data_IF_146398106269
#
_entry.id   IF_146398106269
#
_cell.length_a   1.000
_cell.length_b   1.000
_cell.length_c   1.000
_cell.angle_alpha   90.00
_cell.angle_beta   90.00
_cell.angle_gamma   90.00
#
_symmetry.space_group_name_H-M   'P 1'
#
loop_
_entity.id
_entity.type
_entity.pdbx_description
1 polymer ?
#
# COMPACT_ATOMS: atom_id res chain seq x y z
N UNK A 1 18.96 0.31 -46.22
CA UNK A 1 18.43 1.13 -45.60
C UNK A 1 18.39 0.55 -44.25
N UNK A 2 19.20 1.17 -43.03
CA UNK A 2 19.57 0.84 -41.39
C UNK A 2 18.42 1.79 -40.54
N UNK A 3 16.98 1.50 -40.13
CA UNK A 3 16.30 2.17 -39.36
C UNK A 3 16.92 2.17 -37.78
N UNK A 4 17.78 3.58 -37.54
CA UNK A 4 18.72 3.65 -36.35
C UNK A 4 17.75 3.41 -35.21
N UNK A 5 17.89 2.46 -34.17
CA UNK A 5 17.28 2.35 -33.28
C UNK A 5 17.50 3.20 -32.26
N UNK A 6 18.18 4.54 -32.50
CA UNK A 6 18.26 5.54 -31.36
C UNK A 6 16.42 6.46 -30.90
N UNK A 7 15.93 6.78 -31.98
CA UNK A 7 14.54 7.71 -31.72
C UNK A 7 13.87 7.06 -31.22
N UNK A 8 13.92 5.53 -31.02
CA UNK A 8 12.97 4.84 -30.07
C UNK A 8 13.23 4.54 -28.31
N UNK A 9 14.68 4.68 -28.78
CA UNK A 9 15.00 5.20 -27.14
C UNK A 9 14.36 5.99 -26.57
N UNK A 10 14.98 7.54 -27.54
CA UNK A 10 14.63 8.46 -26.75
C UNK A 10 13.18 9.22 -26.50
N UNK A 11 12.24 8.65 -27.74
CA UNK A 11 11.09 8.25 -27.02
C UNK A 11 10.48 7.35 -25.86
N UNK A 12 11.07 6.72 -25.64
CA UNK A 12 10.69 5.90 -24.48
C UNK A 12 11.32 6.39 -22.88
N UNK A 13 12.32 7.28 -23.32
CA UNK A 13 12.47 8.05 -21.95
C UNK A 13 12.10 9.23 -21.83
N UNK A 14 11.42 9.65 -23.30
CA UNK A 14 10.66 10.99 -23.08
C UNK A 14 9.08 10.81 -22.30
N UNK A 15 9.06 9.49 -22.37
CA UNK A 15 7.25 9.45 -21.78
C UNK A 15 7.29 8.58 -20.53
N UNK A 16 8.71 8.75 -19.56
CA UNK A 16 8.86 8.78 -17.64
C UNK A 16 8.51 10.19 -17.41
N UNK A 17 8.36 11.20 -18.05
CA UNK A 17 7.62 12.43 -17.47
C UNK A 17 6.76 11.69 -16.91
N UNK A 18 6.45 11.74 -15.71
CA UNK A 18 5.52 12.10 -14.22
C UNK A 18 3.92 11.75 -14.92
N UNK A 19 4.04 10.79 -15.18
CA UNK A 19 2.54 9.93 -13.69
C UNK A 19 2.92 10.18 -12.33
N UNK A 20 3.07 11.61 -11.95
CA UNK A 20 2.80 12.08 -10.69
C UNK A 20 1.50 12.03 -10.03
N UNK A 21 1.12 11.61 -9.43
CA UNK A 21 -0.25 11.25 -8.60
C UNK A 21 -0.34 12.58 -8.27
N UNK A 22 -1.26 13.11 -7.38
CA UNK A 22 -1.03 14.26 -6.35
C UNK A 22 -0.74 13.68 -5.26
N UNK A 23 -0.04 15.11 -4.46
CA UNK A 23 0.05 14.45 -2.92
C UNK A 23 -1.17 15.05 -2.10
N UNK A 24 -1.59 13.78 -1.30
CA UNK A 24 -2.80 14.30 -0.30
C UNK A 24 -2.04 14.43 1.83
N UNK A 25 -1.27 15.79 1.35
CA UNK A 25 -0.38 15.98 2.75
C UNK A 25 -1.17 15.55 4.09
N UNK A 26 -2.29 15.60 3.78
CA UNK A 26 -3.16 15.83 5.33
C UNK A 26 -4.66 15.63 6.09
N UNK A 27 -5.08 15.79 6.59
CA UNK A 27 -6.61 14.57 6.75
C UNK A 27 -7.45 15.79 6.25
N UNK A 28 -8.15 15.04 5.55
CA UNK A 28 -9.14 16.24 4.58
C UNK A 28 -8.27 16.58 3.43
N UNK A 29 -7.57 16.27 2.77
CA UNK A 29 -6.57 16.43 1.16
C UNK A 29 -5.96 17.66 1.18
N UNK A 30 -6.54 19.05 1.85
CA UNK A 30 -6.52 20.29 2.06
C UNK A 30 -6.38 20.87 2.86
N UNK A 31 -6.42 22.35 2.76
CA UNK A 31 -7.34 23.42 3.64
C UNK A 31 -8.77 23.15 3.39
N UNK A 32 -9.50 23.13 2.41
CA UNK A 32 -10.56 22.57 2.16
C UNK A 32 -11.52 21.21 3.59
N UNK A 33 -10.41 20.59 3.55
CA UNK A 33 -11.10 19.57 4.48
C UNK A 33 -11.92 18.83 3.83
N UNK A 34 -12.75 18.86 2.33
CA UNK A 34 -13.61 18.01 2.50
C UNK A 34 -13.32 16.73 1.79
N UNK A 35 -12.28 15.87 2.05
CA UNK A 35 -12.09 14.57 1.91
C UNK A 35 -11.89 14.57 0.25
N UNK A 36 -11.52 15.37 -0.98
CA UNK A 36 -12.22 15.07 -2.18
C UNK A 36 -10.44 14.58 -2.93
N UNK A 37 -10.47 13.53 -3.73
CA UNK A 37 -9.34 13.51 -4.32
C UNK A 37 -9.75 14.03 -5.79
N UNK A 38 -9.02 14.82 -6.70
CA UNK A 38 -9.24 15.26 -8.29
C UNK A 38 -8.78 13.81 -9.06
N UNK A 39 -8.25 12.86 -8.66
CA UNK A 39 -7.68 11.87 -9.39
C UNK A 39 -9.42 10.92 -10.35
N UNK A 40 -8.42 10.25 -11.42
CA UNK A 40 -10.02 10.02 -12.04
C UNK A 40 -9.72 8.38 -12.88
N UNK A 41 -10.49 7.81 -13.02
CA UNK A 41 -10.28 6.75 -13.81
C UNK A 41 -9.65 5.60 -12.92
N UNK A 42 -9.83 5.70 -11.27
CA UNK A 42 -9.19 4.68 -10.53
C UNK A 42 -10.80 3.26 -10.66
N UNK A 43 -9.57 2.19 -10.29
CA UNK A 43 -10.49 1.01 -10.55
C UNK A 43 -11.51 1.11 -9.69
N UNK A 44 -12.82 1.20 -9.48
CA UNK A 44 -13.85 0.59 -8.95
C UNK A 44 -14.29 -0.74 -8.28
N UNK A 45 -13.17 -1.71 -8.47
CA UNK A 45 -13.45 -2.72 -7.66
C UNK A 45 -11.60 -3.21 -7.60
N UNK A 46 -11.66 -3.95 -6.42
CA UNK A 46 -10.29 -4.38 -6.02
C UNK A 46 -10.80 -5.99 -5.33
N UNK A 47 -9.77 -6.62 -5.16
CA UNK A 47 -9.57 -8.09 -4.51
C UNK A 47 -8.08 -7.85 -3.62
N UNK A 48 -8.04 -7.73 -2.81
CA UNK A 48 -7.15 -7.97 -1.68
C UNK A 48 -6.26 -9.32 -1.72
N UNK A 49 -6.38 -10.35 -2.63
CA UNK A 49 -6.22 -11.66 -2.45
C UNK A 49 -6.38 -12.66 -1.44
N UNK A 50 -5.48 -13.71 -1.25
CA UNK A 50 -5.35 -14.84 -0.54
C UNK A 50 -3.98 -14.14 0.71
N UNK A 51 -4.57 -14.49 1.85
CA UNK A 51 -3.60 -14.70 2.94
C UNK A 51 -2.96 -16.12 2.93
N UNK A 52 -2.04 -15.99 3.06
CA UNK A 52 -0.79 -17.35 2.84
C UNK A 52 -0.74 -18.12 4.67
N UNK A 53 -1.20 -17.17 5.62
CA UNK A 53 -1.47 -17.34 6.48
C UNK A 53 -2.86 -18.06 7.22
N UNK A 54 -3.47 -18.45 8.34
CA UNK A 54 -5.18 -18.76 8.51
C UNK A 54 -5.60 -17.46 8.52
N UNK A 55 -6.74 -17.40 7.99
CA UNK A 55 -7.66 -16.49 7.23
C UNK A 55 -8.31 -15.74 8.11
N UNK A 56 -8.28 -16.30 9.31
CA UNK A 56 -8.87 -15.51 10.47
C UNK A 56 -7.94 -15.37 11.17
N UNK A 57 -7.98 -14.04 12.13
CA UNK A 57 -7.84 -13.99 13.89
C UNK A 57 -8.29 -14.92 14.50
N UNK A 58 -8.12 -15.83 15.38
CA UNK A 58 -8.31 -16.46 16.44
C UNK A 58 -9.91 -15.93 17.18
N UNK A 59 -11.09 -16.43 17.16
CA UNK A 59 -12.20 -15.59 17.43
C UNK A 59 -12.16 -14.89 18.49
N UNK A 60 -11.05 -14.47 19.77
CA UNK A 60 -10.90 -13.81 20.94
C UNK A 60 -10.27 -12.90 20.26
N UNK A 61 -10.37 -12.47 19.12
CA UNK A 61 -9.49 -10.88 18.95
C UNK A 61 -10.65 -9.97 19.14
N UNK A 62 -10.09 -9.18 20.42
CA UNK A 62 -10.78 -8.19 21.16
C UNK A 62 -9.52 -7.46 21.28
N UNK A 63 -9.30 -6.15 21.56
CA UNK A 63 -8.13 -5.28 21.78
C UNK A 63 -7.05 -5.64 22.75
N UNK A 64 -5.37 -5.66 21.78
CA UNK A 64 -4.58 -6.98 22.56
C UNK A 64 -4.66 -8.02 22.32
N UNK A 65 -4.04 -8.70 21.11
CA UNK A 65 -4.20 -10.70 21.39
C UNK A 65 -2.98 -10.90 21.97
N UNK A 66 -3.18 -11.89 23.09
CA UNK A 66 -2.04 -12.58 23.70
C UNK A 66 -1.13 -13.24 22.53
N UNK A 67 -0.03 -12.95 22.78
CA UNK A 67 0.83 -13.69 21.75
C UNK A 67 0.67 -13.51 20.39
N UNK A 68 0.28 -11.87 20.05
CA UNK A 68 0.23 -11.48 18.95
C UNK A 68 1.40 -11.01 18.22
N UNK A 69 2.75 -10.97 18.66
CA UNK A 69 3.94 -10.50 18.52
C UNK A 69 4.42 -11.79 17.85
N UNK A 70 4.37 -12.82 18.30
CA UNK A 70 5.04 -14.31 18.35
C UNK A 70 3.90 -14.54 16.54
N UNK A 71 2.89 -14.65 16.70
CA UNK A 71 2.08 -15.16 15.44
C UNK A 71 2.16 -14.60 14.35
N UNK A 72 2.63 -12.79 14.63
CA UNK A 72 3.00 -11.82 13.39
C UNK A 72 4.62 -11.94 13.10
N UNK A 73 5.13 -13.10 13.60
CA UNK A 73 7.03 -13.08 13.42
C UNK A 73 7.11 -14.70 12.53
N UNK A 74 5.86 -15.28 12.16
CA UNK A 74 5.83 -16.64 11.60
C UNK A 74 6.17 -15.91 9.84
N UNK A 75 7.17 -16.56 9.05
CA UNK A 75 7.09 -16.43 7.96
C UNK A 75 6.00 -16.93 6.95
N UNK A 76 5.35 -15.60 6.28
CA UNK A 76 3.64 -15.79 5.53
C UNK A 76 3.24 -15.56 6.53
N UNK A 77 3.13 -15.02 7.46
CA UNK A 77 2.35 -14.15 8.59
C UNK A 77 1.82 -12.96 8.21
N UNK A 78 0.44 -13.17 7.95
CA UNK A 78 -0.56 -11.43 6.87
C UNK A 78 0.09 -11.43 5.81
N UNK A 79 0.74 -12.30 5.18
CA UNK A 79 1.31 -11.75 3.41
C UNK A 79 0.65 -11.93 3.15
N UNK A 80 0.15 -11.80 1.65
CA UNK A 80 -0.48 -12.00 0.73
C UNK A 80 0.28 -12.45 -0.81
N UNK A 81 -0.84 -13.59 -0.93
CA UNK A 81 -0.30 -14.04 -2.23
C UNK A 81 -0.92 -12.92 -3.27
N UNK A 82 0.08 -12.08 -4.08
CA UNK A 82 -0.15 -10.82 -5.01
C UNK A 82 -0.53 -11.61 -6.17
N UNK A 83 -0.64 -13.13 -6.51
CA UNK A 83 -0.82 -13.31 -7.64
C UNK A 83 -2.41 -14.07 -7.72
N UNK A 84 -3.17 -13.65 -6.61
CA UNK A 84 -4.53 -13.75 -6.10
C UNK A 84 -4.91 -12.39 -6.32
N UNK A 85 -4.56 -11.35 -6.26
CA UNK A 85 -4.69 -9.87 -6.18
C UNK A 85 -5.65 -9.78 -7.23
N UNK A 86 -6.13 -8.71 -7.16
CA UNK A 86 -6.98 -7.66 -8.50
C UNK A 86 -7.12 -6.10 -8.29
N UNK A 87 -6.08 -5.66 -8.88
CA UNK A 87 -6.03 -4.30 -9.04
C UNK A 87 -5.39 -3.70 -7.85
N UNK A 88 -4.42 -4.41 -7.16
CA UNK A 88 -3.78 -4.48 -6.33
C UNK A 88 -1.77 -4.09 -6.25
N UNK A 89 -1.50 -3.03 -6.21
CA UNK A 89 -0.36 -2.97 -7.06
C UNK A 89 0.79 -3.16 -5.82
N UNK A 90 0.31 -3.63 -5.03
CA UNK A 90 1.50 -3.73 -3.68
C UNK A 90 0.83 -3.90 -2.06
N UNK A 91 1.41 -4.75 -1.24
CA UNK A 91 1.01 -4.85 0.07
C UNK A 91 2.18 -4.75 1.00
N UNK A 92 2.10 -3.84 2.10
CA UNK A 92 2.76 -3.40 2.95
C UNK A 92 2.19 -4.19 4.36
N UNK A 93 2.81 -5.05 5.42
CA UNK A 93 2.37 -5.14 6.40
C UNK A 93 3.37 -3.62 7.42
N UNK A 94 1.73 -3.73 8.49
CA UNK A 94 1.42 -2.39 9.42
C UNK A 94 1.09 -3.50 10.68
N UNK A 95 0.86 -2.80 11.67
CA UNK A 95 0.65 -3.19 13.07
C UNK A 95 -1.04 -3.46 12.96
N UNK A 96 -1.52 -3.67 14.05
CA UNK A 96 -2.83 -4.25 14.52
C UNK A 96 -3.80 -3.61 14.11
N UNK A 97 -2.96 -1.79 14.47
CA UNK A 97 -4.42 -0.77 14.39
C UNK A 97 -3.63 0.53 13.51
N UNK A 98 -4.24 1.08 13.12
CA UNK A 98 -4.07 1.91 12.33
C UNK A 98 -4.97 3.65 13.13
N UNK A 99 -4.06 4.16 13.24
CA UNK A 99 -4.56 5.69 13.90
C UNK A 99 -4.80 6.62 12.74
N UNK A 100 -5.39 6.87 11.88
CA UNK A 100 -5.51 7.79 11.37
C UNK A 100 -5.62 8.02 9.52
N UNK A 101 -5.56 9.03 8.77
CA UNK A 101 -5.69 8.70 7.22
C UNK A 101 -4.24 8.92 6.87
N UNK A 102 -3.84 7.82 6.06
CA UNK A 102 -2.96 7.70 4.92
C UNK A 102 -2.23 9.67 4.77
N UNK A 103 -0.82 9.54 4.74
CA UNK A 103 -0.59 10.96 4.35
C UNK A 103 -0.13 10.31 2.90
N UNK A 104 0.18 11.32 1.59
CA UNK A 104 0.77 10.61 0.52
C UNK A 104 1.61 12.57 0.37
N UNK A 105 2.83 11.88 -0.03
CA UNK A 105 3.71 13.30 -0.05
C UNK A 105 5.29 13.23 -0.74
N UNK A 106 5.07 14.08 -2.46
CA UNK A 106 6.76 13.33 -2.32
C UNK A 106 6.81 11.90 -2.92
N UNK A 107 5.82 11.33 -3.24
CA UNK A 107 5.94 10.11 -4.03
C UNK A 107 5.74 8.95 -2.79
N UNK A 108 5.78 9.35 -1.68
CA UNK A 108 5.79 8.25 -0.55
C UNK A 108 4.55 8.28 0.36
N UNK A 109 4.04 7.72 0.91
CA UNK A 109 2.96 7.22 1.73
C UNK A 109 3.60 6.98 3.40
N UNK A 110 2.57 7.66 3.76
CA UNK A 110 2.83 7.09 5.50
C UNK A 110 1.69 6.65 6.25
N UNK A 111 2.00 6.16 6.98
CA UNK A 111 1.11 5.28 7.56
C UNK A 111 1.27 5.69 8.78
N UNK A 112 0.08 5.98 10.00
CA UNK A 112 0.01 5.97 11.76
C UNK A 112 -0.56 4.44 12.17
N UNK A 113 0.59 3.70 12.35
CA UNK A 113 0.12 2.27 13.49
C UNK A 113 0.65 2.16 14.36
N UNK A 114 0.07 0.92 14.91
CA UNK A 114 1.37 0.22 16.41
C UNK A 114 2.41 -0.15 16.05
N UNK A 115 3.24 -0.79 17.20
CA UNK A 115 4.11 -1.78 16.62
C UNK A 115 3.71 -3.31 16.39
N UNK A 116 2.83 -3.96 16.79
CA UNK A 116 2.74 -4.92 17.18
C UNK A 116 2.82 -6.11 16.33
N UNK A 117 3.72 -5.73 15.21
CA UNK A 117 4.29 -6.20 13.93
C UNK A 117 5.69 -5.16 13.19
N UNK A 118 6.47 -5.20 14.15
CA UNK A 118 7.65 -4.79 13.82
C UNK A 118 7.93 -5.01 12.75
N UNK A 119 8.60 -4.12 11.64
CA UNK A 119 9.42 -4.11 10.30
C UNK A 119 10.53 -4.34 10.47
N UNK A 120 11.19 -3.88 11.47
CA UNK A 120 13.39 -3.91 12.00
C UNK A 120 12.65 -4.79 13.92
N UNK A 121 13.63 -5.92 13.68
CA UNK A 121 14.45 -6.72 15.34
C UNK A 121 14.57 -5.38 16.09
N UNK A 122 14.67 -5.43 17.32
CA UNK A 122 14.73 -4.68 18.44
C UNK A 122 16.44 -4.51 18.53
#
# INVERSE_FOLDING_TARGET
>A
MTTKPTLLLALALAATASLQAADYPQWGGGNTRNMVSDEKGLPIDFDPGKKYGPKAAPKIAGRLRPNAEEANKQPGAEDIDMSTTKNCLWVAKLGSQTYGTPVIANGQVYVGTNNESPRNDK
#
